data_IF_805658086086
#
_entry.id   IF_805658086086
#
_cell.length_a   1.000
_cell.length_b   1.000
_cell.length_c   1.000
_cell.angle_alpha   90.00
_cell.angle_beta   90.00
_cell.angle_gamma   90.00
#
_symmetry.space_group_name_H-M   'P 1'
#
loop_
_entity.id
_entity.type
_entity.pdbx_description
1 polymer ?
#
# COMPACT_ATOMS: atom_id res chain seq x y z
N UNK A 1 12.79 -25.09 -0.65
CA UNK A 1 13.23 -24.45 -0.42
C UNK A 1 13.80 -23.17 -1.95
N UNK A 2 13.35 -21.80 -1.64
CA UNK A 2 13.88 -20.86 -2.54
C UNK A 2 15.60 -21.04 -2.74
N UNK A 3 16.16 -21.75 -3.73
CA UNK A 3 17.51 -21.74 -3.49
C UNK A 3 18.38 -20.22 -3.56
N UNK A 4 17.78 -19.46 -3.64
CA UNK A 4 18.16 -17.69 -3.63
C UNK A 4 17.06 -16.71 -2.78
N UNK A 5 17.80 -16.13 -1.60
CA UNK A 5 16.55 -14.97 -1.20
C UNK A 5 16.28 -14.14 -1.65
N UNK A 6 14.53 -13.21 -1.42
CA UNK A 6 14.26 -12.81 -2.09
C UNK A 6 15.16 -11.21 -2.39
N UNK A 7 15.96 -10.63 -3.55
CA UNK A 7 16.09 -9.28 -4.02
C UNK A 7 14.43 -8.12 -3.54
N UNK A 8 14.56 -7.41 -2.86
CA UNK A 8 13.66 -6.69 -2.62
C UNK A 8 14.19 -5.09 -3.09
N UNK A 9 13.71 -4.19 -4.26
CA UNK A 9 13.87 -3.49 -4.67
C UNK A 9 12.91 -2.17 -4.31
N UNK A 10 13.14 -0.65 -4.19
CA UNK A 10 12.44 -0.29 -4.91
C UNK A 10 11.94 0.23 -6.40
N UNK A 11 10.75 -0.25 -6.59
CA UNK A 11 9.84 0.04 -8.04
C UNK A 11 10.16 1.31 -8.74
N UNK A 12 10.65 0.97 -10.52
CA UNK A 12 11.35 1.98 -11.20
C UNK A 12 9.75 2.27 -11.89
N UNK A 13 9.44 3.49 -12.81
CA UNK A 13 8.52 3.55 -13.96
C UNK A 13 8.73 2.57 -14.86
N UNK A 14 9.94 1.47 -14.56
CA UNK A 14 9.65 0.23 -15.48
C UNK A 14 8.97 -0.54 -14.98
N UNK A 15 8.69 -0.44 -14.00
CA UNK A 15 8.14 -1.79 -13.33
C UNK A 15 6.70 -1.25 -13.36
N UNK A 16 5.72 -0.57 -14.01
CA UNK A 16 4.61 -0.24 -13.48
C UNK A 16 3.57 -0.95 -14.42
N UNK A 17 4.07 -1.61 -15.45
CA UNK A 17 3.07 -2.70 -15.90
C UNK A 17 3.13 -3.92 -15.40
N UNK A 18 4.30 -4.02 -14.60
CA UNK A 18 4.14 -5.73 -14.35
C UNK A 18 3.75 -5.03 -12.79
N UNK A 19 3.71 -3.64 -11.93
CA UNK A 19 3.05 -3.53 -10.94
C UNK A 19 1.44 -3.72 -11.50
N UNK A 20 0.57 -2.88 -11.96
CA UNK A 20 -0.36 -2.90 -12.63
C UNK A 20 -0.96 -4.89 -12.76
N UNK A 21 0.02 -5.33 -13.46
CA UNK A 21 -0.23 -7.00 -13.62
C UNK A 21 -0.77 -7.73 -11.98
N UNK A 22 0.34 -7.65 -11.39
CA UNK A 22 0.13 -7.98 -9.61
C UNK A 22 -0.61 -7.47 -8.89
N UNK A 23 -1.34 -6.06 -8.96
CA UNK A 23 -2.28 -5.64 -8.58
C UNK A 23 -3.82 -6.40 -9.03
N UNK A 24 -3.80 -6.46 -10.44
CA UNK A 24 -4.73 -7.44 -11.27
C UNK A 24 -4.93 -8.40 -10.85
N UNK A 25 -4.17 -9.47 -10.48
CA UNK A 25 -3.76 -11.11 -9.54
C UNK A 25 -4.22 -10.46 -7.93
N UNK A 26 -3.70 -9.96 -7.20
CA UNK A 26 -4.22 -9.45 -5.79
C UNK A 26 -5.56 -9.18 -5.99
N UNK A 27 -6.12 -8.24 -6.73
CA UNK A 27 -7.79 -8.15 -7.01
C UNK A 27 -8.46 -9.31 -7.56
N UNK A 28 -7.80 -10.50 -8.57
CA UNK A 28 -8.72 -11.55 -8.70
C UNK A 28 -8.33 -12.40 -7.96
N UNK A 29 -7.87 -12.81 -6.54
CA UNK A 29 -6.80 -13.31 -5.18
C UNK A 29 -8.32 -13.05 -4.29
N UNK A 30 -8.85 -11.87 -4.18
CA UNK A 30 -9.56 -10.87 -3.29
C UNK A 30 -11.06 -11.38 -3.73
N UNK A 31 -11.33 -11.30 -5.33
CA UNK A 31 -12.48 -11.44 -6.09
C UNK A 31 -13.10 -10.13 -6.42
N UNK A 32 -12.15 -9.40 -6.17
CA UNK A 32 -12.38 -7.74 -6.41
C UNK A 32 -11.66 -7.45 -7.62
N UNK A 33 -11.45 -8.21 -8.75
CA UNK A 33 -10.92 -7.58 -10.24
C UNK A 33 -11.95 -6.81 -10.94
N UNK A 34 -13.27 -6.77 -10.64
CA UNK A 34 -14.24 -5.45 -11.46
C UNK A 34 -14.55 -4.38 -10.62
N UNK A 35 -13.21 -4.13 -10.00
CA UNK A 35 -12.85 -2.57 -8.55
C UNK A 35 -11.77 -2.44 -9.60
N UNK A 36 -11.25 -2.98 -10.37
CA UNK A 36 -9.79 -2.11 -10.81
C UNK A 36 -10.25 -1.34 -12.03
N UNK A 37 -10.01 -0.50 -12.01
CA UNK A 37 -10.36 0.91 -12.61
C UNK A 37 -8.72 1.44 -13.17
N UNK A 38 -7.77 1.42 -12.80
CA UNK A 38 -6.52 1.67 -12.80
C UNK A 38 -6.12 1.44 -14.22
N UNK A 39 -4.95 1.97 -14.49
CA UNK A 39 -4.16 1.89 -16.10
C UNK A 39 -2.31 2.65 -15.69
N UNK A 40 -1.88 2.35 -16.60
CA UNK A 40 -0.29 1.96 -16.16
C UNK A 40 -0.11 3.89 -16.62
N UNK A 41 -1.57 4.95 -16.52
CA UNK A 41 -0.72 5.71 -16.88
C UNK A 41 -1.11 6.51 -15.42
N UNK A 42 -2.37 5.85 -14.96
CA UNK A 42 -2.81 6.41 -13.54
C UNK A 42 -1.62 5.96 -12.65
N UNK A 43 -1.22 5.04 -12.67
CA UNK A 43 -0.28 4.14 -11.47
C UNK A 43 1.18 4.70 -11.74
N UNK A 44 1.19 4.72 -12.74
CA UNK A 44 2.57 5.49 -12.94
C UNK A 44 2.78 7.50 -12.64
N UNK A 45 1.65 7.76 -12.49
CA UNK A 45 1.23 9.09 -12.08
C UNK A 45 1.66 8.96 -10.29
N UNK A 46 0.99 7.95 -9.74
CA UNK A 46 0.63 8.02 -8.62
C UNK A 46 2.12 7.55 -7.72
N UNK A 47 2.39 6.56 -8.41
CA UNK A 47 4.28 6.39 -8.22
C UNK A 47 4.83 6.95 -8.45
N UNK A 48 5.17 8.02 -9.49
CA UNK A 48 6.25 8.83 -10.02
C UNK A 48 6.16 10.48 -10.58
N UNK A 49 4.77 10.57 -10.42
CA UNK A 49 4.46 12.01 -10.86
C UNK A 49 4.93 13.06 -10.03
N UNK A 50 4.87 14.14 -10.12
CA UNK A 50 5.78 15.50 -9.42
C UNK A 50 5.39 15.77 -8.11
N UNK A 51 3.81 14.97 -7.36
CA UNK A 51 3.59 14.56 -6.24
C UNK A 51 3.16 12.85 -5.91
N UNK A 52 4.05 12.17 -5.80
CA UNK A 52 3.47 10.64 -5.15
C UNK A 52 2.75 10.61 -4.36
N UNK A 53 1.74 9.84 -5.17
CA UNK A 53 0.50 9.34 -3.59
C UNK A 53 0.86 8.24 -2.90
N UNK A 54 1.84 7.45 -3.42
CA UNK A 54 2.16 5.90 -2.84
C UNK A 54 3.29 5.77 -3.23
N UNK A 55 4.11 4.62 -2.68
CA UNK A 55 5.33 4.05 -2.75
C UNK A 55 5.05 2.64 -3.08
N UNK A 56 6.16 1.85 -3.98
CA UNK A 56 6.22 0.40 -3.91
C UNK A 56 7.80 -0.01 -4.17
N UNK A 57 7.45 -1.54 -3.49
CA UNK A 57 9.05 -2.34 -3.79
C UNK A 57 8.71 -3.52 -4.76
N UNK A 58 8.94 -4.07 -4.93
CA UNK A 58 8.99 -5.21 -6.14
C UNK A 58 9.99 -6.38 -5.32
N UNK A 59 9.59 -7.75 -5.16
CA UNK A 59 10.07 -9.16 -4.60
C UNK A 59 10.40 -9.81 -5.97
N UNK A 60 11.86 -9.86 -6.32
CA UNK A 60 12.96 -10.64 -7.23
C UNK A 60 12.94 -12.31 -6.47
N UNK A 61 12.63 -13.13 -7.38
CA UNK A 61 13.86 -14.17 -7.10
C UNK A 61 14.57 -14.90 -8.50
N UNK A 62 15.69 -14.94 -8.39
CA UNK A 62 16.63 -14.91 -9.62
C UNK A 62 15.85 -14.24 -10.76
N UNK A 63 15.62 -13.04 -10.60
CA UNK A 63 15.24 -11.99 -11.65
C UNK A 63 13.84 -11.61 -11.86
N UNK A 64 13.17 -12.69 -11.27
CA UNK A 64 11.50 -13.24 -11.83
C UNK A 64 11.21 -12.44 -10.77
N UNK A 65 10.16 -11.53 -10.66
CA UNK A 65 9.28 -10.70 -10.12
C UNK A 65 8.05 -11.77 -9.45
N UNK A 66 8.33 -12.32 -8.26
CA UNK A 66 7.20 -12.97 -7.59
C UNK A 66 6.42 -12.19 -6.56
N UNK A 67 6.73 -10.94 -6.42
CA UNK A 67 5.21 -10.28 -5.47
C UNK A 67 5.56 -8.94 -5.20
N UNK A 68 4.91 -7.91 -4.79
CA UNK A 68 5.14 -6.32 -4.58
C UNK A 68 4.56 -6.23 -3.07
N UNK A 69 5.00 -4.71 -2.94
CA UNK A 69 4.31 -4.23 -1.29
C UNK A 69 3.86 -3.24 -2.28
N UNK A 70 2.82 -2.20 -1.56
CA UNK A 70 2.67 -0.96 -2.24
C UNK A 70 1.91 -0.08 -0.45
N UNK A 71 2.60 1.23 -0.30
CA UNK A 71 2.56 1.69 0.98
C UNK A 71 2.25 3.07 0.60
N UNK A 72 1.81 3.88 1.52
CA UNK A 72 1.94 5.49 1.63
C UNK A 72 2.13 5.87 3.49
N UNK A 73 2.17 7.16 3.13
CA UNK A 73 2.60 7.51 4.87
C UNK A 73 0.90 8.09 5.24
N UNK A 74 0.17 7.79 6.26
CA UNK A 74 -0.74 7.79 7.44
C UNK A 74 -0.35 8.89 8.64
N UNK A 75 -0.77 9.41 8.89
CA UNK A 75 -0.59 10.46 9.76
C UNK A 75 -1.20 10.42 11.30
N UNK A 76 -0.36 10.25 12.20
CA UNK A 76 -0.93 10.22 13.70
C UNK A 76 -0.77 11.16 14.61
N UNK A 77 -1.91 11.94 14.93
CA UNK A 77 -2.14 13.18 15.29
C UNK A 77 -1.43 13.16 17.18
N UNK A 78 -2.35 12.17 17.39
CA UNK A 78 -1.78 11.69 18.76
C UNK A 78 -0.30 11.40 19.23
N UNK A 79 0.90 11.37 18.16
CA UNK A 79 2.04 11.23 18.06
C UNK A 79 2.58 12.11 17.75
N UNK A 80 1.87 12.88 16.66
CA UNK A 80 2.66 13.92 15.65
C UNK A 80 3.36 13.56 14.61
N UNK A 81 3.14 12.56 14.41
CA UNK A 81 4.53 11.51 13.71
C UNK A 81 3.31 10.64 12.48
N UNK A 82 3.93 10.72 11.30
CA UNK A 82 3.83 10.12 10.51
C UNK A 82 3.38 8.37 10.55
N UNK A 83 2.75 7.52 10.42
CA UNK A 83 2.81 6.94 9.89
C UNK A 83 2.92 5.63 8.62
N UNK A 84 3.47 4.42 8.76
CA UNK A 84 3.39 3.74 7.00
C UNK A 84 1.93 2.93 7.32
N UNK A 85 1.31 2.89 6.03
CA UNK A 85 0.53 2.00 5.47
C UNK A 85 0.49 1.18 4.45
N UNK A 86 0.57 0.30 5.29
CA UNK A 86 0.70 -0.82 3.78
C UNK A 86 -0.75 -1.06 2.95
N UNK A 87 -1.06 -0.50 1.76
CA UNK A 87 -1.96 -1.00 0.59
C UNK A 87 -2.25 -2.43 0.31
N UNK A 88 -1.17 -2.65 -0.11
CA UNK A 88 -1.17 -4.05 -0.68
C UNK A 88 0.02 -4.87 -0.41
N UNK A 89 -0.15 -5.95 -0.33
CA UNK A 89 1.15 -7.21 -0.06
C UNK A 89 0.44 -8.90 -0.64
N UNK A 90 1.73 -8.49 -2.32
CA UNK A 90 0.98 -9.89 -3.17
C UNK A 90 2.27 -10.46 -2.70
N UNK A 91 2.02 -12.13 -3.00
CA UNK A 91 3.07 -12.83 -3.42
C UNK A 91 2.64 -14.01 -4.55
N UNK A 92 2.73 -14.17 -5.52
CA UNK A 92 2.13 -15.12 -6.33
C UNK A 92 2.27 -16.58 -5.48
N UNK A 93 0.66 -17.37 -6.42
CA UNK A 93 0.84 -18.51 -5.71
C UNK A 93 1.48 -19.72 -5.26
N UNK A 94 2.15 -19.85 -6.74
CA UNK A 94 3.48 -20.95 -6.92
C UNK A 94 4.78 -20.62 -6.27
N UNK A 95 5.20 -19.27 -5.51
CA UNK A 95 6.52 -18.63 -4.13
C UNK A 95 5.48 -18.39 -3.00
N UNK A 96 4.23 -18.79 -2.43
CA UNK A 96 3.65 -19.04 -1.36
C UNK A 96 4.83 -19.72 -0.46
N UNK A 97 4.73 -19.45 0.61
CA UNK A 97 5.57 -20.59 1.63
C UNK A 97 7.08 -20.42 1.82
N UNK A 98 7.79 -19.64 1.21
CA UNK A 98 8.96 -19.49 1.03
C UNK A 98 9.35 -18.32 1.76
N UNK A 99 9.22 -17.89 2.47
CA UNK A 99 9.08 -16.34 3.60
C UNK A 99 9.03 -15.27 2.83
N UNK A 100 8.50 -15.18 1.48
CA UNK A 100 8.74 -13.64 0.40
C UNK A 100 8.22 -12.46 0.96
N UNK A 101 6.51 -12.92 1.80
CA UNK A 101 5.75 -12.28 2.50
C UNK A 101 6.35 -11.97 3.53
N UNK A 102 6.97 -12.43 4.41
CA UNK A 102 7.71 -12.15 6.13
C UNK A 102 8.76 -10.80 5.14
N UNK A 103 9.46 -11.05 3.88
CA UNK A 103 10.65 -10.29 3.38
C UNK A 103 10.00 -8.91 3.68
N UNK A 104 9.31 -9.22 2.63
CA UNK A 104 8.55 -7.43 1.93
C UNK A 104 7.82 -6.78 3.42
N UNK A 105 7.00 -7.80 4.18
CA UNK A 105 6.76 -7.00 5.46
C UNK A 105 7.72 -6.71 6.34
N UNK A 106 9.29 -7.47 6.67
CA UNK A 106 10.39 -6.75 7.42
C UNK A 106 10.83 -5.42 6.51
N UNK A 107 11.15 -5.59 5.27
CA UNK A 107 11.69 -4.47 4.43
C UNK A 107 10.65 -3.25 4.68
N UNK A 108 9.51 -3.39 4.95
CA UNK A 108 8.41 -2.00 5.06
C UNK A 108 9.21 -1.52 6.61
N UNK A 109 8.71 -2.84 7.51
CA UNK A 109 9.17 -2.31 8.72
C UNK A 109 10.35 -1.42 9.17
N UNK A 110 11.19 -1.80 8.46
CA UNK A 110 12.66 -1.24 8.52
C UNK A 110 12.47 0.21 7.89
N UNK A 111 11.92 0.24 6.26
CA UNK A 111 11.52 1.53 6.03
C UNK A 111 10.66 2.49 6.82
N UNK A 112 9.65 2.25 7.94
CA UNK A 112 8.95 2.77 9.29
C UNK A 112 9.88 3.03 9.98
N UNK A 113 10.55 2.76 10.67
CA UNK A 113 11.60 2.62 11.46
C UNK A 113 12.51 3.77 10.84
N UNK A 114 13.34 3.86 9.90
CA UNK A 114 14.56 4.59 9.23
C UNK A 114 13.52 5.63 9.18
N UNK A 115 12.18 6.07 8.69
CA UNK A 115 11.42 7.43 8.79
C UNK A 115 11.11 7.94 10.42
N UNK A 116 11.16 7.05 11.11
CA UNK A 116 10.39 7.62 12.42
C UNK A 116 9.17 7.88 12.69
N UNK A 117 8.49 6.85 12.09
CA UNK A 117 7.16 6.32 12.17
C UNK A 117 6.37 5.79 13.07
N UNK A 118 5.86 6.23 13.74
CA UNK A 118 5.41 5.95 15.20
C UNK A 118 4.32 4.61 15.05
N UNK A 119 4.09 4.38 13.68
CA UNK A 119 2.96 2.85 13.63
C UNK A 119 3.53 2.62 12.32
N UNK A 120 2.95 1.17 12.11
CA UNK A 120 2.89 0.56 10.51
C UNK A 120 1.66 -0.33 10.32
N UNK A 121 0.53 -0.10 9.79
CA UNK A 121 -0.58 -0.33 9.73
C UNK A 121 -1.21 -1.14 8.44
N UNK A 122 -1.74 -1.79 8.23
CA UNK A 122 -2.78 -2.25 7.56
C UNK A 122 -3.98 -2.71 7.41
N UNK A 123 -5.01 -3.08 6.46
CA UNK A 123 -5.89 -4.18 6.69
C UNK A 123 -5.72 -5.31 5.98
N UNK A 124 -6.76 -6.69 6.02
CA UNK A 124 -6.60 -7.60 6.12
C UNK A 124 -8.54 -8.31 5.81
N UNK A 125 -9.27 -8.38 4.35
CA UNK A 125 -9.99 -9.34 4.56
C UNK A 125 -10.33 -9.86 5.32
N UNK A 126 -11.18 -10.24 6.12
CA UNK A 126 -11.64 -11.05 7.77
C UNK A 126 -11.90 -12.52 7.06
N UNK A 127 -12.50 -12.94 5.85
CA UNK A 127 -12.07 -14.41 5.72
C UNK A 127 -10.59 -14.97 5.67
N UNK A 128 -9.49 -13.96 5.39
CA UNK A 128 -8.27 -14.13 4.96
C UNK A 128 -7.38 -14.83 5.99
N UNK A 129 -7.97 -15.61 6.80
CA UNK A 129 -7.29 -16.58 7.86
C UNK A 129 -5.89 -16.66 8.11
N UNK A 130 -5.55 -17.06 7.01
CA UNK A 130 -3.99 -17.74 6.35
C UNK A 130 -3.47 -16.19 6.65
N UNK A 131 -4.06 -15.03 6.18
CA UNK A 131 -2.82 -13.97 6.52
C UNK A 131 -2.98 -13.14 7.71
N UNK A 132 -3.77 -13.41 8.55
CA UNK A 132 -4.48 -13.04 9.77
C UNK A 132 -3.51 -13.48 10.97
N UNK A 133 -3.49 -14.62 10.51
CA UNK A 133 -2.10 -15.63 11.45
C UNK A 133 -1.01 -15.54 11.54
N UNK A 134 -0.79 -15.07 9.95
CA UNK A 134 0.71 -14.75 9.58
C UNK A 134 0.98 -13.26 9.99
N UNK A 135 0.06 -12.76 10.46
CA UNK A 135 0.58 -11.14 10.78
C UNK A 135 0.39 -10.98 12.14
N UNK A 136 -0.49 -11.94 13.22
CA UNK A 136 0.04 -12.12 14.42
C UNK A 136 1.39 -12.91 14.67
N UNK A 137 1.31 -13.55 13.93
CA UNK A 137 2.83 -14.45 14.19
C UNK A 137 4.39 -13.26 13.89
N UNK A 138 4.41 -12.22 13.38
CA UNK A 138 5.03 -11.28 13.38
C UNK A 138 4.55 -10.13 14.46
N UNK A 139 3.90 -10.48 15.20
CA UNK A 139 3.51 -9.58 16.13
C UNK A 139 2.56 -8.32 16.16
N UNK A 140 1.59 -8.29 15.22
CA UNK A 140 0.67 -7.71 14.89
C UNK A 140 -0.71 -7.86 15.80
N UNK A 141 -1.10 -6.76 16.24
CA UNK A 141 -2.04 -6.46 16.67
C UNK A 141 -3.36 -6.17 15.96
N UNK A 142 -4.67 -6.85 16.41
CA UNK A 142 -6.12 -6.24 15.33
C UNK A 142 -6.33 -5.38 16.01
N UNK A 143 -6.88 -4.29 15.16
CA UNK A 143 -7.45 -2.90 16.12
C UNK A 143 -8.70 -3.37 16.18
N UNK A 144 -9.06 -4.28 16.84
CA UNK A 144 -10.99 -4.58 16.71
C UNK A 144 -12.04 -3.63 17.13
N UNK A 145 -11.35 -2.35 18.30
CA UNK A 145 -12.27 -1.55 18.68
C UNK A 145 -12.46 -0.73 17.52
N UNK A 146 -11.92 -0.41 16.11
CA UNK A 146 -11.96 0.62 15.12
C UNK A 146 -12.82 0.52 13.93
N UNK A 147 -13.99 0.80 13.67
CA UNK A 147 -14.78 0.62 12.55
C UNK A 147 -14.16 1.05 10.90
N UNK A 148 -13.83 1.03 10.33
CA UNK A 148 -13.38 2.25 9.22
C UNK A 148 -14.58 2.06 8.17
N UNK A 149 -15.07 3.32 7.87
CA UNK A 149 -16.01 3.84 7.20
C UNK A 149 -15.43 4.34 5.72
N UNK A 150 -16.31 3.72 4.69
CA UNK A 150 -15.90 4.59 3.25
C UNK A 150 -16.90 5.07 2.59
N UNK A 151 -16.98 6.32 1.87
CA UNK A 151 -17.40 6.93 0.89
C UNK A 151 -16.90 6.84 -0.01
N UNK A 152 -17.43 6.61 -1.73
CA UNK A 152 -16.81 6.44 -2.22
C UNK A 152 -18.08 6.79 -4.02
N UNK A 153 -17.81 7.07 -5.12
CA UNK A 153 -18.59 6.89 -6.54
C UNK A 153 -19.32 7.87 -6.01
N UNK A 154 -20.72 7.77 -6.32
CA UNK A 154 -21.76 8.77 -6.35
C UNK A 154 -22.22 8.71 -5.44
N UNK A 155 -21.99 8.25 -4.07
CA UNK A 155 -22.05 8.46 -2.94
C UNK A 155 -21.39 10.19 -2.45
N UNK A 156 -19.74 9.61 -2.99
CA UNK A 156 -18.49 10.83 -3.03
C UNK A 156 -18.98 12.35 -2.77
N UNK A 157 -19.69 12.19 -4.29
CA UNK A 157 -19.76 13.32 -5.52
C UNK A 157 -21.39 13.55 -4.85
N UNK A 158 -22.35 13.47 -4.33
CA UNK A 158 -23.35 13.93 -3.55
C UNK A 158 -22.56 14.29 -2.54
N UNK A 159 -22.36 13.88 -1.67
CA UNK A 159 -21.31 14.51 -0.17
C UNK A 159 -20.80 15.19 -0.32
N UNK A 160 -19.91 15.36 -1.47
CA UNK A 160 -19.16 16.80 -2.15
C UNK A 160 -19.70 18.26 -1.91
N UNK A 161 -21.64 17.62 -2.95
CA UNK A 161 -22.27 18.55 -3.15
C UNK A 161 -23.09 19.35 -2.29
N UNK A 162 -22.72 18.58 -1.08
CA UNK A 162 -24.23 19.17 0.17
C UNK A 162 -23.00 20.13 0.74
N UNK A 163 -21.82 20.66 0.60
CA UNK A 163 -21.19 21.70 0.37
C UNK A 163 -21.64 23.23 0.09
N UNK A 164 -22.05 24.23 1.35
CA UNK A 164 -22.72 25.52 0.78
C UNK A 164 -21.58 26.03 0.12
N UNK A 165 -22.11 27.10 -1.05
CA UNK A 165 -21.39 27.61 -2.38
C UNK A 165 -19.73 28.28 -1.10
N UNK A 166 -20.22 28.76 -0.58
CA UNK A 166 -19.21 29.92 0.26
C UNK A 166 -18.17 28.90 0.92
N UNK A 167 -17.99 27.35 0.75
CA UNK A 167 -17.13 26.99 1.80
C UNK A 167 -15.89 26.12 1.68
N UNK A 168 -15.54 26.26 0.51
CA UNK A 168 -14.16 26.01 -0.21
C UNK A 168 -13.35 26.31 -0.32
N UNK A 169 -12.41 27.07 0.59
CA UNK A 169 -11.39 28.19 -0.02
C UNK A 169 -10.06 26.83 0.22
N UNK A 170 -9.49 26.63 -1.10
CA UNK A 170 -8.44 26.07 -1.20
C UNK A 170 -7.26 26.56 -0.19
N UNK A 171 -6.89 25.61 0.90
CA UNK A 171 -5.67 25.72 1.60
C UNK A 171 -4.37 25.98 1.29
N UNK A 172 -3.50 26.85 1.70
CA UNK A 172 -2.43 27.63 0.88
C UNK A 172 -1.76 25.93 0.77
N UNK A 173 -1.45 25.75 -1.09
CA UNK A 173 -0.34 25.09 -1.07
C UNK A 173 1.23 25.03 -0.65
N UNK A 174 1.22 24.30 0.54
CA UNK A 174 2.51 24.37 0.81
C UNK A 174 3.54 23.70 -0.28
N UNK A 175 4.55 24.75 -0.50
CA UNK A 175 5.77 24.04 -1.67
C UNK A 175 6.73 23.99 -0.04
N UNK A 176 6.66 22.44 -0.50
CA UNK A 176 7.94 21.99 0.33
C UNK A 176 9.09 22.42 -0.34
N UNK A 177 9.46 23.21 0.01
CA UNK A 177 11.14 23.13 -0.64
C UNK A 177 12.15 22.28 0.30
N UNK A 178 12.75 21.52 -0.64
CA UNK A 178 13.90 20.76 -0.09
C UNK A 178 14.19 21.15 0.96
N UNK A 179 14.85 20.78 2.09
CA UNK A 179 15.65 21.50 2.58
C UNK A 179 16.83 20.80 2.36
N UNK A 180 18.48 21.05 2.36
CA UNK A 180 19.67 19.91 1.98
C UNK A 180 19.87 18.85 2.89
#
# INVERSE_FOLDING_TARGET
MVPHPPEITPATPADVPLLLELIRELAEFEQLLHAVDATADSLGEALFGARPDCEAVVARVAGEAVGFALYFHNFSTFRARRGLYLEDLYVRPAMRGHGIGKALLLHLAAIAAQRGCARFEWAVLDWNQRAIDFYRSMGAVPMDEWTVFRVSGEALAALAQSVPAQGLTEGPTRDIKEQP
#
